data_IF_109034374895
#
_entry.id   IF_109034374895
#
_cell.length_a   1.000
_cell.length_b   1.000
_cell.length_c   1.000
_cell.angle_alpha   90.00
_cell.angle_beta   90.00
_cell.angle_gamma   90.00
#
_symmetry.space_group_name_H-M   'P 1'
#
loop_
_entity.id
_entity.type
_entity.pdbx_description
1 polymer ?
#
# COMPACT_ATOMS: atom_id res chain seq x y z
N UNK A 1 -0.89 1.61 -14.27
CA UNK A 1 -1.63 1.50 -13.39
C UNK A 1 -3.27 1.70 -13.39
N UNK A 2 -3.97 1.75 -15.01
CA UNK A 2 -5.21 1.21 -14.77
C UNK A 2 -6.04 0.06 -14.58
N UNK A 3 -5.11 -1.20 -14.97
CA UNK A 3 -5.44 -2.38 -14.16
C UNK A 3 -5.17 -2.13 -12.28
N UNK A 4 -4.73 -1.17 -11.57
CA UNK A 4 -4.27 -1.22 -10.34
C UNK A 4 -5.26 -0.28 -9.75
N UNK A 5 -5.81 0.74 -10.82
CA UNK A 5 -7.12 1.26 -10.25
C UNK A 5 -8.82 0.79 -10.61
N UNK A 6 -8.73 -0.68 -10.65
CA UNK A 6 -9.91 -1.34 -10.62
C UNK A 6 -9.89 -1.80 -8.90
N UNK A 7 -8.79 -2.54 -8.85
CA UNK A 7 -8.70 -2.93 -6.93
C UNK A 7 -8.78 -1.24 -6.03
N UNK A 8 -9.72 -0.42 -6.10
CA UNK A 8 -9.62 0.00 -5.19
C UNK A 8 -10.97 0.36 -3.99
N UNK A 9 -11.49 -1.25 -3.57
CA UNK A 9 -12.34 -1.34 -2.14
C UNK A 9 -11.39 -2.20 -1.32
N UNK A 10 -12.09 -1.76 -0.15
CA UNK A 10 -11.59 -2.43 1.10
C UNK A 10 -11.23 -3.54 1.00
N UNK A 11 -12.58 -4.93 -0.31
CA UNK A 11 -12.18 -6.08 0.05
C UNK A 11 -11.31 -6.38 -1.18
N UNK A 12 -11.21 -5.42 -1.81
CA UNK A 12 -10.20 -6.02 -3.25
C UNK A 12 -9.30 -4.38 -3.71
N UNK A 13 -8.03 -4.64 -2.47
CA UNK A 13 -7.17 -3.28 -2.61
C UNK A 13 -5.61 -3.82 -2.65
N UNK A 14 -5.65 -3.24 -3.78
CA UNK A 14 -3.91 -2.93 -4.81
C UNK A 14 -3.33 -1.57 -4.10
N UNK A 15 -2.33 -1.49 -4.09
CA UNK A 15 -1.50 -0.22 -3.87
C UNK A 15 -0.26 -0.30 -4.58
N UNK A 16 0.20 0.84 -5.07
CA UNK A 16 1.69 1.10 -5.38
C UNK A 16 2.39 1.28 -4.86
N UNK A 17 3.70 1.31 -4.82
CA UNK A 17 4.97 1.70 -3.03
C UNK A 17 5.80 1.64 -3.94
N UNK A 18 7.00 2.96 -4.45
CA UNK A 18 8.21 3.13 -5.13
C UNK A 18 8.21 2.09 -6.26
N UNK A 19 6.97 2.15 -7.22
CA UNK A 19 6.71 1.51 -8.35
C UNK A 19 6.46 -0.20 -8.02
N UNK A 20 6.33 -0.63 -7.27
CA UNK A 20 6.08 -1.69 -6.71
C UNK A 20 4.76 -2.15 -6.40
N UNK A 21 4.05 -2.76 -6.88
CA UNK A 21 2.61 -3.06 -6.88
C UNK A 21 2.16 -4.58 -5.66
N UNK A 22 1.68 -3.80 -4.61
CA UNK A 22 0.89 -5.15 -3.37
C UNK A 22 -0.30 -5.11 -3.17
N UNK A 23 -0.81 -6.59 -3.29
CA UNK A 23 -2.00 -7.00 -3.42
C UNK A 23 -2.81 -7.40 -1.37
N UNK A 24 -2.88 -5.90 -0.80
CA UNK A 24 -3.27 -5.52 0.53
C UNK A 24 -4.40 -6.14 0.85
N UNK A 25 -5.23 -6.48 0.64
CA UNK A 25 -6.44 -6.77 0.48
C UNK A 25 -7.06 -7.38 2.13
N UNK A 26 -5.92 -8.85 2.80
CA UNK A 26 -5.93 -8.61 3.87
C UNK A 26 -5.41 -7.74 5.18
N UNK A 27 -4.71 -7.23 4.76
CA UNK A 27 -3.99 -6.24 5.54
C UNK A 27 -4.30 -5.01 6.26
N UNK A 28 -5.43 -4.62 6.14
CA UNK A 28 -5.37 -3.13 6.54
C UNK A 28 -6.26 -3.95 8.38
N UNK A 29 -7.10 -4.65 8.67
CA UNK A 29 -7.07 -4.99 10.01
C UNK A 29 -5.78 -5.24 10.78
N UNK A 30 -4.46 -5.57 10.00
CA UNK A 30 -3.34 -6.11 10.85
C UNK A 30 -2.80 -4.67 10.86
N UNK A 31 -2.93 -3.62 9.88
CA UNK A 31 -2.24 -2.09 10.15
C UNK A 31 -2.07 -1.63 11.32
N UNK A 32 -1.31 -1.19 11.69
CA UNK A 32 -0.77 -0.42 13.26
C UNK A 32 -1.33 0.73 13.42
N UNK A 33 -1.37 1.60 11.83
CA UNK A 33 -1.55 2.63 12.17
C UNK A 33 -3.42 2.86 11.78
N UNK A 34 -4.07 1.56 11.78
CA UNK A 34 -5.29 1.52 11.44
C UNK A 34 -6.00 1.35 10.09
N UNK A 35 -7.07 0.71 10.03
CA UNK A 35 -7.48 0.10 8.27
C UNK A 35 -7.63 1.18 7.43
N UNK A 36 -8.07 2.32 7.57
CA UNK A 36 -8.21 3.65 7.44
C UNK A 36 -7.04 3.97 6.18
N UNK A 37 -6.13 3.88 7.00
CA UNK A 37 -4.51 4.31 6.82
C UNK A 37 -4.15 3.94 5.46
N UNK A 38 -4.45 2.53 5.62
CA UNK A 38 -4.47 1.50 3.88
C UNK A 38 -5.15 1.74 3.20
N UNK A 39 -6.82 1.90 3.14
CA UNK A 39 -7.64 1.64 2.45
C UNK A 39 -7.95 2.75 1.96
N UNK A 40 -8.05 3.99 1.93
CA UNK A 40 -7.95 5.58 1.79
C UNK A 40 -6.69 5.28 0.08
N UNK A 41 -5.77 4.65 0.23
CA UNK A 41 -5.01 4.49 -0.90
C UNK A 41 -5.06 3.46 -2.04
N UNK A 42 -5.74 2.59 -1.34
CA UNK A 42 -6.38 1.28 -2.53
C UNK A 42 -6.86 1.93 -3.76
N UNK A 43 -6.63 1.16 -5.11
CA UNK A 43 -6.05 1.60 -6.45
C UNK A 43 -5.41 2.89 -6.95
N UNK A 44 -4.29 3.15 -5.49
CA UNK A 44 -3.29 4.25 -6.04
C UNK A 44 -2.20 4.12 -5.17
N UNK A 45 -0.95 4.57 -5.77
CA UNK A 45 0.26 4.97 -5.59
C UNK A 45 0.15 5.45 -4.32
N UNK A 46 0.97 4.93 -3.16
CA UNK A 46 0.44 5.31 -1.84
C UNK A 46 2.07 5.33 -1.22
N UNK A 47 2.89 5.47 -2.39
CA UNK A 47 4.18 6.09 -1.58
C UNK A 47 4.23 7.10 -0.96
N UNK A 48 3.83 7.90 -1.29
CA UNK A 48 3.64 9.35 -0.40
C UNK A 48 3.25 9.06 1.09
N UNK A 49 2.03 8.21 1.16
CA UNK A 49 1.74 8.09 2.01
C UNK A 49 2.11 6.89 3.34
N UNK A 50 3.16 5.64 2.70
CA UNK A 50 3.79 5.13 2.89
C UNK A 50 5.63 5.76 3.43
N UNK A 51 5.86 6.37 2.83
CA UNK A 51 7.12 7.42 2.99
C UNK A 51 6.98 8.38 4.10
N UNK A 52 6.13 9.05 4.63
CA UNK A 52 5.78 9.95 5.28
C UNK A 52 4.46 10.13 6.15
N UNK A 53 4.30 8.69 6.26
CA UNK A 53 3.15 8.68 7.37
C UNK A 53 1.99 9.47 7.18
N UNK A 54 1.60 9.61 5.78
CA UNK A 54 0.20 11.02 5.39
C UNK A 54 0.85 11.98 5.95
N UNK A 55 2.20 12.63 5.77
CA UNK A 55 2.38 14.11 6.02
C UNK A 55 3.33 14.30 7.51
N UNK A 56 3.11 12.89 8.52
CA UNK A 56 3.83 13.12 9.74
C UNK A 56 5.43 13.40 9.86
N UNK A 57 5.82 13.29 7.97
CA UNK A 57 7.12 13.54 7.91
C UNK A 57 7.73 12.16 8.67
N UNK A 58 7.20 10.40 8.87
CA UNK A 58 8.15 9.87 9.30
C UNK A 58 8.10 8.85 8.14
N UNK A 59 9.22 8.16 7.75
CA UNK A 59 8.69 7.13 6.85
C UNK A 59 8.50 6.11 7.75
N UNK A 60 7.84 4.47 7.31
CA UNK A 60 8.14 3.14 7.77
C UNK A 60 9.22 2.56 7.77
N UNK A 61 9.53 1.60 9.17
CA UNK A 61 10.95 1.50 9.17
C UNK A 61 11.08 0.58 8.36
N UNK A 62 12.71 0.31 8.17
CA UNK A 62 13.23 -0.88 7.44
C UNK A 62 12.02 -2.61 7.69
N UNK A 63 12.04 -2.60 9.27
CA UNK A 63 11.22 -3.97 9.50
C UNK A 63 9.97 -3.41 8.81
N UNK A 64 9.43 -2.44 8.66
CA UNK A 64 7.65 -2.40 8.27
C UNK A 64 7.86 -2.83 6.57
N UNK A 65 8.84 -2.32 5.79
CA UNK A 65 8.97 -2.60 4.81
C UNK A 65 9.41 -4.25 4.30
N UNK A 66 9.75 -4.87 5.24
CA UNK A 66 9.92 -6.63 5.56
C UNK A 66 8.25 -6.98 5.20
N UNK A 67 7.23 -6.54 6.16
CA UNK A 67 6.03 -7.08 5.74
C UNK A 67 5.16 -7.02 4.82
N UNK A 68 5.79 -6.00 3.72
CA UNK A 68 5.30 -5.84 2.30
C UNK A 68 5.79 -6.71 1.09
N UNK A 69 6.91 -7.56 1.66
CA UNK A 69 6.92 -8.68 0.45
C UNK A 69 5.99 -9.89 0.58
N UNK A 70 4.85 -10.47 1.83
CA UNK A 70 4.02 -11.11 1.84
C UNK A 70 3.20 -10.78 0.77
N UNK A 71 3.07 -9.36 0.75
CA UNK A 71 2.10 -8.77 -0.40
C UNK A 71 2.21 -8.11 -1.54
N UNK A 72 3.73 -9.03 -1.85
CA UNK A 72 3.76 -8.75 -3.48
C UNK A 72 3.21 -8.91 -4.42
N UNK A 73 3.02 -8.76 -5.29
CA UNK A 73 2.38 -8.87 -6.80
C UNK A 73 2.71 -8.60 -7.74
N UNK A 74 4.42 -7.37 -7.98
CA UNK A 74 4.77 -7.55 -9.09
C UNK A 74 5.25 -6.02 -9.44
N UNK A 75 6.15 -5.68 -10.29
CA UNK A 75 6.54 -4.56 -10.63
C UNK A 75 5.76 -3.88 -11.66
N UNK A 76 5.24 -2.40 -11.20
CA UNK A 76 4.49 -1.53 -12.12
C UNK A 76 5.56 -1.63 -13.70
N UNK A 77 5.07 -2.11 -14.28
CA UNK A 77 5.99 -2.15 -15.86
C UNK A 77 5.38 -1.06 -16.56
N UNK A 78 6.65 -0.67 -17.24
CA UNK A 78 6.30 0.88 -18.22
C UNK A 78 5.02 0.17 -19.00
#
# INVERSE_FOLDING_TARGET
MDEIAEHALPDDCWIVIDGVVYDVTEFPSEHTGGAEAVTKWCGQDASYGFNTKDGKGEAHTARSKLFLDKYFKGNLSE
#
